data_IF_644571673425
#
_entry.id   IF_644571673425
#
_cell.length_a   1.000
_cell.length_b   1.000
_cell.length_c   1.000
_cell.angle_alpha   90.00
_cell.angle_beta   90.00
_cell.angle_gamma   90.00
#
_symmetry.space_group_name_H-M   'P 1'
#
loop_
_entity.id
_entity.type
_entity.pdbx_description
1 polymer ?
#
# COMPACT_ATOMS: atom_id res chain seq x y z
N UNK A 1 31.20 -46.09 -1.22
CA UNK A 1 31.76 -46.12 0.25
C UNK A 1 32.36 -44.93 0.33
N UNK A 2 31.71 -44.08 1.59
CA UNK A 2 32.95 -42.95 2.11
C UNK A 2 33.88 -43.05 2.99
N UNK A 3 35.07 -42.74 2.49
CA UNK A 3 36.09 -43.24 3.46
C UNK A 3 35.92 -42.33 5.20
N UNK A 4 36.10 -43.02 5.90
CA UNK A 4 35.98 -42.75 7.06
C UNK A 4 37.32 -42.56 7.48
N UNK A 5 37.71 -41.05 7.42
CA UNK A 5 38.89 -40.76 8.14
C UNK A 5 39.38 -39.69 7.17
N UNK A 6 39.13 -39.42 6.15
CA UNK A 6 39.44 -38.58 5.48
C UNK A 6 39.34 -37.06 6.42
N UNK A 7 40.23 -35.96 6.30
CA UNK A 7 39.86 -34.41 6.95
C UNK A 7 38.61 -33.78 6.85
N UNK A 8 37.67 -33.98 7.54
CA UNK A 8 36.65 -33.49 7.15
C UNK A 8 36.35 -32.16 6.86
N UNK A 9 35.56 -31.46 6.21
CA UNK A 9 36.14 -29.68 5.80
C UNK A 9 35.70 -29.39 7.12
N UNK A 10 36.38 -27.89 7.74
CA UNK A 10 36.60 -27.43 9.01
C UNK A 10 35.41 -26.84 9.08
N UNK A 11 34.22 -27.55 9.49
CA UNK A 11 32.77 -27.32 9.73
C UNK A 11 31.81 -28.26 9.30
N UNK A 12 31.64 -29.65 9.58
CA UNK A 12 31.30 -30.60 8.87
C UNK A 12 30.76 -31.48 10.20
N UNK A 13 31.72 -31.16 11.14
CA UNK A 13 31.48 -32.04 12.88
C UNK A 13 30.08 -31.51 13.52
N UNK A 14 28.68 -30.86 12.42
CA UNK A 14 27.71 -30.26 12.65
C UNK A 14 27.80 -29.32 13.98
N UNK A 15 28.84 -28.53 14.51
CA UNK A 15 28.78 -27.84 15.56
C UNK A 15 28.52 -26.67 15.13
N UNK A 16 28.22 -26.23 13.72
CA UNK A 16 27.63 -25.07 13.18
C UNK A 16 26.22 -24.56 12.86
N UNK A 17 25.65 -25.75 13.61
CA UNK A 17 24.30 -25.77 13.68
C UNK A 17 23.34 -24.65 13.77
N UNK A 18 24.14 -24.30 14.80
CA UNK A 18 23.60 -22.40 15.30
C UNK A 18 23.62 -21.57 13.97
N UNK A 19 25.05 -21.63 13.48
CA UNK A 19 24.94 -20.33 12.20
C UNK A 19 24.21 -20.47 11.22
N UNK A 20 23.72 -22.43 10.71
CA UNK A 20 22.95 -22.79 9.63
C UNK A 20 21.27 -22.06 9.84
N UNK A 21 21.27 -22.47 11.10
CA UNK A 21 19.70 -22.05 11.77
C UNK A 21 19.22 -20.84 11.53
N UNK A 22 20.65 -19.68 11.67
CA UNK A 22 20.05 -18.31 11.65
C UNK A 22 20.60 -17.53 10.29
N UNK A 23 21.18 -18.71 9.55
CA UNK A 23 21.35 -18.23 7.82
C UNK A 23 20.08 -18.36 7.16
N UNK A 24 19.58 -19.90 7.79
CA UNK A 24 18.01 -20.13 7.09
C UNK A 24 16.70 -19.01 7.75
N UNK A 25 16.88 -18.70 8.60
CA UNK A 25 15.63 -18.30 9.41
C UNK A 25 15.81 -16.72 8.41
N UNK A 26 16.32 -15.99 8.45
CA UNK A 26 16.57 -14.94 7.34
C UNK A 26 16.25 -14.82 6.06
N UNK A 27 16.47 -16.15 5.21
CA UNK A 27 15.77 -16.42 4.26
C UNK A 27 14.43 -16.67 4.39
N UNK A 28 14.22 -17.35 5.13
CA UNK A 28 12.96 -17.54 5.10
C UNK A 28 11.92 -16.31 5.68
N UNK A 29 12.42 -15.53 6.51
CA UNK A 29 11.83 -13.72 6.61
C UNK A 29 12.15 -13.19 5.48
N UNK A 30 13.04 -13.41 4.33
CA UNK A 30 12.97 -12.41 3.28
C UNK A 30 11.95 -12.77 2.24
N UNK A 31 12.05 -14.22 2.13
CA UNK A 31 11.16 -15.36 1.13
C UNK A 31 9.37 -14.78 1.60
N UNK A 32 8.94 -14.82 2.92
CA UNK A 32 7.89 -14.59 3.45
C UNK A 32 7.65 -12.96 2.86
N UNK A 33 8.46 -12.18 3.40
CA UNK A 33 8.06 -10.63 3.39
C UNK A 33 7.74 -10.35 1.98
N UNK A 34 8.54 -10.95 1.19
CA UNK A 34 8.47 -10.97 -0.43
C UNK A 34 7.33 -11.08 -1.11
N UNK A 35 6.73 -12.37 -0.51
CA UNK A 35 5.51 -12.70 -1.09
C UNK A 35 4.03 -11.78 -0.54
N UNK A 36 3.85 -12.09 0.93
CA UNK A 36 3.26 -10.77 1.25
C UNK A 36 3.27 -9.56 0.67
N UNK A 37 4.33 -8.88 0.60
CA UNK A 37 4.34 -7.43 -0.51
C UNK A 37 4.04 -7.39 -1.94
N UNK A 38 4.36 -8.90 -2.02
CA UNK A 38 3.59 -8.73 -3.70
C UNK A 38 2.20 -8.84 -3.77
N UNK A 39 1.39 -9.42 -2.49
CA UNK A 39 0.08 -9.56 -2.33
C UNK A 39 -0.57 -8.21 -1.76
N UNK A 40 0.12 -7.04 -1.06
CA UNK A 40 -0.10 -5.91 -0.72
C UNK A 40 0.00 -4.94 -1.72
N UNK A 41 0.94 -4.60 -2.60
CA UNK A 41 0.70 -4.50 -4.25
C UNK A 41 -0.28 -5.32 -4.94
N UNK A 42 -0.31 -6.23 -5.24
CA UNK A 42 -1.68 -6.81 -6.22
C UNK A 42 -3.09 -6.10 -5.55
N UNK A 43 -3.69 -6.21 -4.46
CA UNK A 43 -4.71 -5.24 -3.90
C UNK A 43 -4.41 -3.59 -4.18
N UNK A 44 -3.11 -2.76 -3.87
CA UNK A 44 -2.82 -1.97 -4.30
C UNK A 44 -3.29 -1.47 -6.16
N UNK A 45 -3.29 -2.19 -6.66
CA UNK A 45 -3.44 -2.27 -8.07
C UNK A 45 -5.06 -2.26 -8.21
N UNK A 46 -5.67 -3.36 -7.42
CA UNK A 46 -7.06 -3.53 -7.50
C UNK A 46 -8.01 -1.96 -6.72
N UNK A 47 -7.27 -1.16 -5.77
CA UNK A 47 -7.86 -0.14 -5.42
C UNK A 47 -7.63 0.87 -6.66
N UNK A 48 -6.07 0.99 -7.18
CA UNK A 48 -6.17 1.69 -8.49
C UNK A 48 -7.01 1.70 -9.38
N UNK A 49 -7.81 0.52 -9.66
CA UNK A 49 -8.25 0.27 -11.02
C UNK A 49 -10.10 0.66 -10.47
N UNK A 50 -10.28 0.81 -9.32
CA UNK A 50 -11.70 1.55 -8.49
C UNK A 50 -11.36 2.60 -8.44
N UNK A 51 -10.44 3.27 -8.18
CA UNK A 51 -10.47 4.38 -8.39
C UNK A 51 -9.92 4.82 -9.29
N UNK A 52 -9.56 4.51 -10.46
CA UNK A 52 -9.58 4.59 -11.81
C UNK A 52 -10.90 5.15 -12.62
N UNK A 53 -11.38 4.07 -12.36
CA UNK A 53 -12.95 3.53 -12.63
C UNK A 53 -13.63 4.92 -12.31
N UNK A 54 -14.19 5.54 -10.85
CA UNK A 54 -14.45 6.76 -10.44
C UNK A 54 -13.99 8.19 -11.25
N UNK A 55 -12.64 8.01 -11.61
CA UNK A 55 -11.70 8.85 -12.67
C UNK A 55 -12.09 9.45 -14.01
N UNK A 56 -12.96 7.99 -14.06
CA UNK A 56 -12.81 7.68 -15.78
C UNK A 56 -14.39 8.82 -16.35
N UNK A 57 -15.05 9.57 -15.47
CA UNK A 57 -16.07 10.56 -15.80
C UNK A 57 -15.42 11.44 -16.50
N UNK A 58 -14.68 12.52 -15.29
CA UNK A 58 -13.49 13.63 -16.25
C UNK A 58 -12.43 13.40 -16.54
N UNK A 59 -12.18 12.03 -17.01
CA UNK A 59 -11.14 12.00 -18.10
C UNK A 59 -11.84 11.98 -19.08
N UNK A 60 -12.83 10.95 -19.52
CA UNK A 60 -13.78 11.21 -20.41
C UNK A 60 -14.66 12.77 -21.01
N UNK A 61 -14.63 13.48 -20.65
CA UNK A 61 -15.12 14.67 -20.26
C UNK A 61 -13.88 15.90 -21.22
N UNK A 62 -12.60 15.60 -20.25
CA UNK A 62 -11.08 16.40 -20.68
C UNK A 62 -11.01 15.97 -22.10
N UNK A 63 -11.19 14.86 -22.48
CA UNK A 63 -11.17 14.07 -24.09
C UNK A 63 -12.24 14.14 -25.18
N UNK A 64 -13.26 15.40 -24.58
CA UNK A 64 -14.35 15.33 -25.40
C UNK A 64 -14.70 14.34 -25.45
N UNK A 65 -14.71 13.39 -25.05
CA UNK A 65 -16.15 11.80 -25.21
C UNK A 65 -17.08 12.26 -23.98
N UNK A 66 -17.95 12.10 -24.81
CA UNK A 66 -19.47 11.79 -24.03
C UNK A 66 -20.05 10.44 -24.35
N UNK A 67 -20.65 9.80 -22.93
CA UNK A 67 -20.98 8.49 -22.86
C UNK A 67 -22.59 8.64 -21.75
N UNK A 68 -23.59 8.93 -22.22
CA UNK A 68 -24.56 8.78 -21.68
C UNK A 68 -25.03 7.92 -20.17
N UNK A 69 -24.11 7.21 -20.43
CA UNK A 69 -24.69 6.06 -19.02
C UNK A 69 -23.46 6.30 -17.57
N UNK A 70 -22.17 6.94 -18.39
CA UNK A 70 -21.51 7.65 -17.34
C UNK A 70 -21.74 8.87 -17.24
N UNK A 71 -22.00 9.77 -17.23
CA UNK A 71 -22.70 10.91 -17.16
C UNK A 71 -23.99 10.64 -16.23
N UNK A 72 -24.97 9.77 -16.53
CA UNK A 72 -26.50 9.61 -16.03
C UNK A 72 -26.19 9.12 -14.56
N UNK A 73 -24.75 8.58 -14.32
CA UNK A 73 -24.24 7.92 -12.78
C UNK A 73 -23.92 9.16 -11.86
N UNK A 74 -23.52 10.45 -12.63
CA UNK A 74 -23.53 11.76 -11.57
C UNK A 74 -22.26 11.71 -10.54
N UNK A 75 -21.02 11.31 -11.11
CA UNK A 75 -20.13 10.84 -10.30
C UNK A 75 -19.43 12.06 -9.90
N UNK A 76 -19.03 12.45 -8.69
CA UNK A 76 -18.50 13.84 -8.15
C UNK A 76 -17.24 14.00 -8.26
N UNK A 77 -17.07 15.36 -9.03
CA UNK A 77 -15.76 15.85 -10.02
C UNK A 77 -14.78 15.49 -8.68
N UNK A 78 -13.89 14.93 -9.25
CA UNK A 78 -12.41 14.58 -8.77
C UNK A 78 -11.65 15.76 -8.42
N UNK A 79 -11.46 15.70 -7.14
CA UNK A 79 -10.16 16.25 -6.63
C UNK A 79 -8.65 15.57 -6.78
N UNK A 80 -7.50 16.70 -6.26
CA UNK A 80 -6.03 16.80 -6.68
C UNK A 80 -5.64 15.68 -6.09
N UNK A 81 -6.41 15.11 -4.72
CA UNK A 81 -5.72 13.98 -4.05
C UNK A 81 -6.02 12.61 -4.50
N UNK A 82 -6.85 12.67 -5.79
CA UNK A 82 -7.24 11.22 -6.01
C UNK A 82 -6.33 11.07 -7.24
N UNK A 83 -6.16 11.79 -8.11
CA UNK A 83 -4.95 12.29 -9.10
C UNK A 83 -3.39 11.35 -8.44
N UNK A 84 -3.35 12.09 -7.13
CA UNK A 84 -2.13 12.28 -6.72
C UNK A 84 -1.58 10.59 -6.16
N UNK A 85 -2.55 10.15 -5.83
CA UNK A 85 -2.45 9.18 -5.03
C UNK A 85 -2.48 7.94 -6.25
N UNK A 86 -3.51 7.91 -7.37
CA UNK A 86 -3.10 7.45 -8.64
C UNK A 86 -1.37 7.40 -9.34
N UNK A 87 -0.68 8.37 -8.79
CA UNK A 87 0.77 7.92 -9.13
C UNK A 87 1.69 7.06 -8.40
N UNK A 88 0.54 6.64 -6.98
CA UNK A 88 1.44 5.88 -6.08
C UNK A 88 1.73 4.40 -6.87
N UNK A 89 0.60 4.46 -7.75
CA UNK A 89 1.17 2.84 -8.43
C UNK A 89 2.44 2.61 -9.52
N UNK A 90 2.86 3.95 -9.61
CA UNK A 90 4.40 3.97 -10.26
C UNK A 90 5.72 3.30 -9.47
N UNK A 91 5.46 3.51 -7.81
CA UNK A 91 6.25 3.34 -7.08
C UNK A 91 6.24 1.34 -6.95
N UNK A 92 5.04 0.70 -7.08
CA UNK A 92 5.36 -1.12 -7.05
C UNK A 92 6.33 -0.79 -8.12
N UNK A 93 6.38 -0.22 -9.29
CA UNK A 93 7.64 -0.99 -10.27
C UNK A 93 8.86 -1.28 -9.34
N UNK A 94 8.98 0.24 -8.66
CA UNK A 94 10.20 0.16 -7.88
C UNK A 94 10.49 -1.05 -6.62
N UNK A 95 9.20 -1.01 -5.95
CA UNK A 95 9.36 -2.49 -4.93
C UNK A 95 9.42 -3.76 -5.36
N UNK A 96 8.99 -3.77 -6.36
CA UNK A 96 8.74 -5.02 -6.74
C UNK A 96 10.41 -5.36 -7.69
N UNK A 97 11.02 -4.56 -8.49
CA UNK A 97 12.30 -4.44 -8.87
C UNK A 97 13.66 -4.36 -7.92
N UNK A 98 13.14 -3.85 -6.13
CA UNK A 98 13.89 -4.24 -5.02
C UNK A 98 13.66 -5.14 -4.49
N UNK A 99 12.60 -6.08 -4.57
CA UNK A 99 12.26 -7.40 -3.49
C UNK A 99 13.21 -8.33 -4.78
N UNK A 100 13.05 -8.14 -6.00
CA UNK A 100 13.83 -9.11 -6.95
C UNK A 100 15.39 -9.21 -6.71
N UNK A 101 15.97 -7.82 -6.83
CA UNK A 101 17.32 -7.37 -6.96
C UNK A 101 18.03 -7.94 -5.09
N UNK A 102 16.86 -7.80 -4.10
CA UNK A 102 17.04 -7.30 -2.81
C UNK A 102 18.45 -6.22 -2.53
N UNK A 103 17.66 -5.23 -3.14
CA UNK A 103 18.27 -3.68 -3.42
C UNK A 103 17.87 -2.92 -2.16
N UNK A 104 18.17 -2.85 -1.41
CA UNK A 104 18.23 -2.12 0.30
C UNK A 104 18.11 -0.92 -0.26
N UNK A 105 18.63 -0.33 -0.73
CA UNK A 105 18.52 1.84 -0.85
C UNK A 105 16.95 1.73 -2.20
N UNK A 106 16.95 1.42 -3.07
CA UNK A 106 15.57 1.00 -3.98
C UNK A 106 14.25 0.49 -3.03
N UNK A 107 14.57 -0.23 -2.25
CA UNK A 107 13.51 -0.61 -1.03
C UNK A 107 12.79 0.38 0.09
N UNK A 108 14.23 1.71 0.29
CA UNK A 108 13.80 2.69 1.05
C UNK A 108 13.54 3.43 0.40
N UNK A 109 13.60 3.66 -1.10
CA UNK A 109 12.68 4.72 -1.70
C UNK A 109 11.08 3.89 -2.16
N UNK A 110 11.38 3.46 -2.36
CA UNK A 110 9.70 2.66 -2.69
C UNK A 110 9.19 3.16 -0.91
N UNK A 111 9.14 2.59 0.18
CA UNK A 111 8.94 3.34 1.00
C UNK A 111 8.32 4.59 1.23
N UNK A 112 9.44 5.73 1.01
CA UNK A 112 9.37 6.71 0.96
C UNK A 112 8.16 7.42 -0.11
N UNK A 113 8.46 6.80 -0.63
CA UNK A 113 7.79 7.05 -2.20
C UNK A 113 6.07 6.89 -2.06
N UNK A 114 6.17 5.89 -0.97
CA UNK A 114 4.52 5.30 -0.88
C UNK A 114 4.17 5.85 0.29
N UNK A 115 4.89 6.87 1.19
CA UNK A 115 4.63 8.03 1.87
C UNK A 115 4.11 8.76 1.52
N UNK A 116 4.92 9.49 0.74
CA UNK A 116 4.14 10.90 -0.07
C UNK A 116 3.51 10.71 -1.14
N UNK A 117 2.96 9.13 -1.68
CA UNK A 117 2.43 9.70 -3.00
C UNK A 117 0.78 8.84 -1.87
N UNK A 118 1.16 7.32 -1.19
CA UNK A 118 -0.15 6.90 -1.34
C UNK A 118 -0.63 7.25 0.16
N UNK A 119 0.04 7.67 1.31
CA UNK A 119 -0.13 8.06 3.07
C UNK A 119 -0.71 9.41 2.93
N UNK A 120 -0.46 10.65 2.49
CA UNK A 120 -0.45 12.01 2.48
C UNK A 120 -1.56 11.93 2.18
N UNK A 121 -1.69 11.73 0.55
CA UNK A 121 -3.35 11.67 0.19
C UNK A 121 -4.36 11.32 0.81
N UNK A 122 -4.13 10.32 0.85
CA UNK A 122 -5.16 10.01 1.88
C UNK A 122 -5.45 10.52 3.74
N UNK A 123 -3.92 10.75 3.89
CA UNK A 123 -4.60 11.76 5.38
C UNK A 123 -5.57 13.28 4.84
N UNK A 124 -4.72 14.10 3.73
CA UNK A 124 -5.52 14.98 3.28
C UNK A 124 -6.93 14.81 2.78
N UNK A 125 -7.04 13.83 2.16
CA UNK A 125 -8.63 13.15 2.07
C UNK A 125 -9.56 12.72 3.21
N UNK A 126 -9.10 12.32 4.13
CA UNK A 126 -9.56 12.64 5.93
C UNK A 126 -9.79 13.53 6.08
N UNK A 127 -8.85 14.66 6.35
CA UNK A 127 -9.37 15.82 6.71
C UNK A 127 -10.00 16.93 5.74
N UNK A 128 -10.50 16.99 4.48
CA UNK A 128 -11.30 17.38 3.59
C UNK A 128 -12.39 17.07 4.33
N UNK A 129 -12.54 15.37 4.24
CA UNK A 129 -14.09 14.76 4.12
C UNK A 129 -14.83 14.61 5.81
N UNK A 130 -13.66 15.23 6.68
CA UNK A 130 -14.05 15.54 8.20
C UNK A 130 -15.66 16.20 8.62
N UNK A 131 -15.75 17.12 8.25
CA UNK A 131 -16.96 17.64 8.65
C UNK A 131 -18.29 16.78 8.05
N UNK A 132 -18.20 16.46 6.83
CA UNK A 132 -19.25 15.91 6.70
C UNK A 132 -19.80 14.77 6.77
N UNK A 133 -18.41 13.52 7.23
CA UNK A 133 -18.26 12.22 7.66
C UNK A 133 -18.89 12.64 9.57
N UNK A 134 -18.35 14.03 9.98
CA UNK A 134 -18.83 14.30 11.74
C UNK A 134 -20.39 14.20 11.11
N UNK A 135 -20.50 15.56 10.66
CA UNK A 135 -22.46 15.95 10.83
C UNK A 135 -23.06 14.68 10.22
N UNK A 136 -22.98 13.66 9.20
CA UNK A 136 -23.47 12.83 8.98
C UNK A 136 -23.59 11.84 9.95
N UNK A 137 -22.97 12.01 10.98
CA UNK A 137 -22.57 10.89 12.11
C UNK A 137 -23.47 11.88 13.39
N UNK A 138 -23.89 13.04 13.61
CA UNK A 138 -24.46 13.82 14.45
C UNK A 138 -25.86 13.91 14.22
N UNK A 139 -26.21 14.16 13.02
CA UNK A 139 -27.24 14.93 12.85
C UNK A 139 -28.74 14.59 13.43
N UNK A 140 -28.88 13.02 13.69
CA UNK A 140 -30.03 12.23 14.47
C UNK A 140 -29.40 12.81 15.86
N UNK A 141 -28.46 13.07 16.64
CA UNK A 141 -28.14 13.45 18.04
C UNK A 141 -28.80 14.42 18.76
N UNK A 142 -28.41 15.45 18.28
CA UNK A 142 -29.16 16.99 18.53
C UNK A 142 -30.41 17.13 18.35
N UNK A 143 -31.23 16.70 17.58
CA UNK A 143 -32.75 17.27 16.72
C UNK A 143 -32.69 18.29 16.21
N UNK A 144 -32.02 19.85 16.13
CA UNK A 144 -31.79 20.63 15.65
C UNK A 144 -31.38 20.64 14.44
N UNK A 145 -30.86 19.37 13.74
CA UNK A 145 -30.16 19.60 11.96
C UNK A 145 -30.67 18.97 10.90
N UNK A 146 -31.72 19.69 10.38
CA UNK A 146 -32.00 18.65 9.28
C UNK A 146 -31.12 18.58 8.42
N UNK A 147 -31.17 17.51 7.31
CA UNK A 147 -29.87 17.10 6.36
C UNK A 147 -29.87 18.41 5.26
N UNK A 148 -30.99 18.83 4.86
CA UNK A 148 -31.01 19.93 4.12
C UNK A 148 -30.51 21.12 4.30
N UNK A 149 -30.06 21.33 6.11
CA UNK A 149 -29.28 22.20 6.26
C UNK A 149 -28.03 22.11 6.24
N UNK A 150 -27.13 20.84 6.06
CA UNK A 150 -25.68 20.04 5.92
C UNK A 150 -25.53 20.70 4.19
N UNK A 151 -24.49 20.89 4.08
CA UNK A 151 -23.28 20.79 2.98
C UNK A 151 -23.26 19.35 2.36
N UNK A 152 -23.46 18.49 2.60
CA UNK A 152 -23.05 16.95 2.86
C UNK A 152 -23.19 16.64 1.57
N UNK A 153 -22.23 16.22 0.39
CA UNK A 153 -22.43 15.73 -0.69
C UNK A 153 -22.93 14.36 -1.08
N UNK A 154 -23.76 14.36 -1.10
CA UNK A 154 -24.68 12.69 -1.61
C UNK A 154 -24.30 12.20 -2.96
N UNK A 155 -23.75 10.90 -2.80
CA UNK A 155 -23.89 10.20 -4.29
C UNK A 155 -24.64 8.66 -4.35
N UNK A 156 -25.51 8.73 -5.64
CA UNK A 156 -26.62 7.77 -5.55
C UNK A 156 -27.11 7.64 -3.96
N UNK A 157 -27.98 8.39 -3.26
CA UNK A 157 -28.21 8.21 -1.85
C UNK A 157 -27.33 7.88 -0.70
N UNK A 158 -26.06 8.13 -0.90
CA UNK A 158 -25.51 7.38 -0.07
C UNK A 158 -23.85 8.59 0.72
N UNK A 159 -23.64 9.19 1.25
CA UNK A 159 -23.08 10.13 2.29
C UNK A 159 -21.39 9.87 0.87
N UNK A 160 -20.95 10.90 0.73
CA UNK A 160 -20.14 10.62 -0.43
C UNK A 160 -18.48 10.40 0.50
N UNK A 161 -18.87 11.38 1.95
CA UNK A 161 -17.33 11.28 2.58
C UNK A 161 -17.35 9.96 3.39
N UNK A 162 -18.32 8.88 3.75
CA UNK A 162 -18.27 8.22 4.15
C UNK A 162 -17.93 6.97 3.47
N UNK A 163 -17.97 6.98 1.84
CA UNK A 163 -17.39 6.15 1.24
C UNK A 163 -16.01 6.30 0.75
N UNK A 164 -15.53 7.74 0.60
CA UNK A 164 -13.98 8.04 0.88
C UNK A 164 -13.11 7.13 1.92
N UNK A 165 -14.17 7.25 3.60
CA UNK A 165 -13.70 6.94 4.39
C UNK A 165 -13.13 5.54 4.18
N UNK A 166 -14.59 4.61 3.93
CA UNK A 166 -14.08 3.66 3.86
C UNK A 166 -13.06 2.72 2.60
N UNK A 167 -13.02 3.72 1.26
CA UNK A 167 -11.95 3.47 0.43
C UNK A 167 -10.63 3.67 1.22
N UNK A 168 -10.43 5.10 2.33
CA UNK A 168 -9.22 5.35 2.04
C UNK A 168 -8.35 4.42 3.62
N UNK A 169 -9.87 3.58 4.44
CA UNK A 169 -9.43 2.68 5.35
C UNK A 169 -8.51 1.48 4.74
N UNK A 170 -9.08 0.93 3.58
CA UNK A 170 -8.56 -0.59 3.17
C UNK A 170 -7.20 0.18 2.51
N UNK A 171 -7.39 1.42 1.80
CA UNK A 171 -6.26 1.67 1.45
C UNK A 171 -5.35 1.78 2.70
N UNK A 172 -5.16 2.58 3.69
CA UNK A 172 -4.87 2.89 4.78
C UNK A 172 -3.53 1.41 5.27
N UNK A 173 -4.84 0.42 5.30
CA UNK A 173 -4.42 -0.96 5.62
C UNK A 173 -3.00 -1.95 4.72
N UNK A 174 -3.95 -1.48 3.19
CA UNK A 174 -2.81 -2.29 2.20
C UNK A 174 -1.59 -1.52 2.13
N UNK A 175 -1.60 0.18 2.55
CA UNK A 175 -0.13 0.36 2.68
C UNK A 175 0.95 0.42 3.63
N UNK A 176 0.16 0.28 5.04
CA UNK A 176 0.56 -0.12 6.19
C UNK A 176 1.39 -1.20 6.39
N UNK A 177 0.95 -2.05 5.98
CA UNK A 177 1.23 -3.76 5.27
C UNK A 177 2.27 -3.34 4.89
N UNK A 178 2.49 -2.84 3.47
CA UNK A 178 3.32 -2.76 2.57
C UNK A 178 4.23 -2.25 3.44
N UNK A 179 4.19 -1.13 3.62
CA UNK A 179 5.36 -0.73 4.38
C UNK A 179 5.98 -1.72 5.82
N UNK A 180 5.13 -1.70 6.47
CA UNK A 180 5.85 -3.11 7.55
C UNK A 180 6.90 -4.47 6.62
N UNK A 181 5.86 -4.85 5.66
CA UNK A 181 6.94 -5.97 4.79
C UNK A 181 8.09 -5.56 4.34
N UNK A 182 7.99 -4.66 3.62
CA UNK A 182 9.14 -3.75 3.02
C UNK A 182 10.50 -3.10 4.13
N UNK A 183 10.35 -2.90 5.10
CA UNK A 183 10.77 -2.12 6.32
C UNK A 183 11.74 -3.82 6.74
N UNK A 184 10.79 -4.43 7.05
CA UNK A 184 11.19 -6.29 7.84
C UNK A 184 12.18 -6.78 6.30
N UNK A 185 12.00 -6.41 5.31
CA UNK A 185 12.87 -6.59 3.88
C UNK A 185 14.12 -6.11 4.32
N UNK A 186 14.16 -4.56 4.41
CA UNK A 186 15.35 -3.77 4.47
C UNK A 186 16.20 -4.50 5.67
N UNK A 187 15.64 -4.83 7.25
CA UNK A 187 16.55 -5.33 7.89
C UNK A 187 17.13 -7.09 7.83
N UNK A 188 16.38 -7.23 7.22
CA UNK A 188 16.84 -8.98 6.74
C UNK A 188 18.03 -8.97 5.41
N UNK A 189 18.10 -7.88 4.58
CA UNK A 189 18.94 -7.57 3.92
C UNK A 189 20.14 -6.79 4.45
N UNK A 190 19.98 -5.89 5.45
CA UNK A 190 21.13 -5.21 5.96
C UNK A 190 21.66 -6.53 6.91
N UNK A 191 21.30 -7.01 7.00
CA UNK A 191 22.15 -8.28 8.65
C UNK A 191 22.71 -8.84 8.12
N UNK A 192 21.92 -9.67 6.43
CA UNK A 192 22.84 -10.36 5.57
C UNK A 192 24.09 -9.76 5.09
N UNK A 193 23.64 -8.15 4.35
CA UNK A 193 25.37 -7.42 4.06
C UNK A 193 26.16 -7.72 5.56
N UNK A 194 25.61 -7.33 6.50
CA UNK A 194 26.82 -6.76 7.75
C UNK A 194 27.39 -8.17 7.82
N UNK A 195 26.81 -9.31 7.94
CA UNK A 195 27.11 -10.74 8.00
C UNK A 195 28.54 -11.39 7.36
N UNK A 196 28.49 -10.63 5.98
CA UNK A 196 29.12 -10.63 4.76
C UNK A 196 30.00 -10.23 5.08
N UNK A 197 30.29 -9.39 5.64
CA UNK A 197 31.79 -8.69 6.11
C UNK A 197 32.90 -8.51 7.41
N UNK A 198 32.09 -9.66 7.79
CA UNK A 198 32.66 -10.35 9.10
C UNK A 198 33.31 -11.42 8.90
N UNK A 199 32.85 -12.10 8.01
CA UNK A 199 33.33 -13.41 7.06
C UNK A 199 34.33 -12.61 6.75
#
# INVERSE_FOLDING_TARGET
MASRGGPMVTGTDGADFQHRQRVSAIYQISAINKSRLKYCIFFHYLLFFAMLAKLCSDILDRLDIFILEIEELQVPDPLWWEYIWCLSIVTSFIGLSAAKGNRIRDMQKYVISLVVLGILPFIYGLVYYMSDVVDYLTFDSDGDMDIEDTDIVFWQGLPYGLLWYAFILVGFQIHGFSMYFAWNLIKAWQSRSAARKVQ
#
